data_IF_325826315954
#
_entry.id   IF_325826315954
#
_cell.length_a   1.000
_cell.length_b   1.000
_cell.length_c   1.000
_cell.angle_alpha   90.00
_cell.angle_beta   90.00
_cell.angle_gamma   90.00
#
_symmetry.space_group_name_H-M   'P 1'
#
loop_
_entity.id
_entity.type
_entity.pdbx_description
1 polymer ?
#
# COMPACT_ATOMS: atom_id res chain seq x y z
N UNK A 1 31.72 51.26 -20.77
CA UNK A 1 30.89 52.24 -19.75
C UNK A 1 30.01 50.60 -18.79
N UNK A 2 30.48 50.08 -18.35
CA UNK A 2 30.02 48.56 -17.78
C UNK A 2 30.01 48.56 -16.02
N UNK A 3 30.32 49.50 -15.50
CA UNK A 3 30.64 49.13 -13.47
C UNK A 3 29.60 49.29 -12.65
N UNK A 4 28.28 50.08 -13.38
CA UNK A 4 27.29 50.62 -13.18
C UNK A 4 26.29 49.39 -12.04
N UNK A 5 26.24 47.76 -13.11
CA UNK A 5 25.16 46.86 -13.19
C UNK A 5 25.40 46.33 -12.12
N UNK A 6 26.52 46.04 -12.40
CA UNK A 6 27.14 44.77 -11.27
C UNK A 6 26.90 45.27 -9.85
N UNK A 7 27.14 46.47 -9.12
CA UNK A 7 27.23 46.99 -7.91
C UNK A 7 25.87 47.47 -7.53
N UNK A 8 25.03 47.42 -8.65
CA UNK A 8 23.56 48.06 -8.38
C UNK A 8 22.57 46.70 -7.90
N UNK A 9 22.88 45.09 -8.94
CA UNK A 9 22.82 44.22 -8.62
C UNK A 9 23.05 43.57 -7.50
N UNK A 10 24.09 44.05 -6.74
CA UNK A 10 24.55 43.23 -5.34
C UNK A 10 24.07 43.83 -4.29
N UNK A 11 24.16 45.22 -4.24
CA UNK A 11 23.24 46.06 -3.48
C UNK A 11 21.73 45.61 -3.20
N UNK A 12 20.78 45.30 -4.48
CA UNK A 12 19.57 44.73 -4.30
C UNK A 12 19.36 43.51 -3.86
N UNK A 13 20.08 42.17 -4.64
CA UNK A 13 20.53 40.70 -3.63
C UNK A 13 20.78 40.98 -2.15
N UNK A 14 21.64 42.47 -1.76
CA UNK A 14 21.29 42.32 0.19
C UNK A 14 20.16 43.15 0.38
N UNK A 15 19.34 43.53 -0.04
CA UNK A 15 18.42 44.47 0.41
C UNK A 15 17.05 43.38 0.51
N UNK A 16 16.89 43.00 -0.28
CA UNK A 16 15.78 41.23 -0.18
C UNK A 16 16.31 39.99 0.03
N UNK A 17 15.08 39.31 0.26
CA UNK A 17 15.31 37.99 0.46
C UNK A 17 15.54 37.16 -0.62
N UNK A 18 16.63 37.18 -1.43
CA UNK A 18 16.14 37.19 -3.21
C UNK A 18 16.96 35.49 -2.97
N UNK A 19 17.51 35.17 -2.02
CA UNK A 19 17.91 33.32 -2.33
C UNK A 19 16.34 32.91 -1.71
N UNK A 20 16.03 33.18 -0.56
CA UNK A 20 14.55 32.95 -0.45
C UNK A 20 13.40 32.71 -1.55
N UNK A 21 13.66 34.03 -2.20
CA UNK A 21 12.76 34.03 -3.27
C UNK A 21 12.82 33.36 -4.65
N UNK A 22 14.13 33.08 -4.48
CA UNK A 22 14.71 31.82 -5.96
C UNK A 22 14.44 30.64 -5.64
N UNK A 23 14.59 30.05 -4.58
CA UNK A 23 14.08 28.68 -3.98
C UNK A 23 12.90 28.20 -3.58
N UNK A 24 12.23 29.38 -3.79
CA UNK A 24 10.68 29.26 -3.86
C UNK A 24 10.05 28.67 -4.91
N UNK A 25 10.90 29.95 -5.88
CA UNK A 25 10.17 29.99 -7.32
C UNK A 25 10.79 28.92 -8.18
N UNK A 26 12.13 28.69 -7.74
CA UNK A 26 12.17 27.13 -8.79
C UNK A 26 11.94 25.78 -8.27
N UNK A 27 11.47 25.80 -6.85
CA UNK A 27 10.43 24.68 -6.15
C UNK A 27 9.14 24.99 -6.94
N UNK A 28 8.21 25.90 -6.93
CA UNK A 28 7.20 26.13 -7.53
C UNK A 28 7.03 25.72 -9.26
N UNK A 29 8.07 26.46 -9.83
CA UNK A 29 8.54 25.53 -11.57
C UNK A 29 8.82 24.09 -11.86
N UNK A 30 9.52 23.76 -10.83
CA UNK A 30 9.61 22.02 -10.85
C UNK A 30 8.26 21.31 -10.63
N UNK A 31 7.41 22.03 -9.44
CA UNK A 31 6.12 21.28 -9.85
C UNK A 31 4.86 21.30 -10.56
N UNK A 32 5.57 22.46 -11.51
CA UNK A 32 4.39 22.80 -12.87
C UNK A 32 4.98 22.11 -13.86
N UNK A 33 6.29 21.78 -14.08
CA UNK A 33 7.60 21.28 -14.96
C UNK A 33 6.94 20.34 -15.02
N UNK A 34 6.84 19.21 -14.43
CA UNK A 34 6.63 17.73 -14.54
C UNK A 34 5.17 17.12 -14.98
N UNK A 35 4.17 17.64 -14.96
CA UNK A 35 3.02 17.19 -15.75
C UNK A 35 3.38 17.83 -17.04
N UNK A 36 3.97 18.54 -17.64
CA UNK A 36 4.24 18.98 -18.71
C UNK A 36 4.96 17.66 -19.67
N UNK A 37 6.12 17.01 -18.92
CA UNK A 37 6.93 15.58 -19.28
C UNK A 37 6.14 14.82 -19.74
N UNK A 38 6.52 14.39 -21.08
CA UNK A 38 5.81 13.81 -22.38
C UNK A 38 6.40 11.86 -21.59
N UNK A 39 5.65 11.80 -20.41
CA UNK A 39 5.76 10.68 -20.50
C UNK A 39 4.75 9.96 -20.95
N UNK A 40 5.08 8.44 -21.53
CA UNK A 40 4.25 8.01 -22.49
C UNK A 40 3.56 6.37 -21.25
N UNK A 41 3.11 7.43 -19.88
CA UNK A 41 1.96 6.89 -19.35
C UNK A 41 0.51 7.48 -19.71
N UNK A 42 -0.27 7.03 -20.09
CA UNK A 42 -1.58 7.31 -20.52
C UNK A 42 -2.32 7.05 -18.66
N UNK A 43 -1.62 7.60 -17.82
CA UNK A 43 -2.73 8.48 -16.66
C UNK A 43 -3.85 9.42 -17.32
N UNK A 44 -4.92 9.01 -17.25
CA UNK A 44 -6.35 9.93 -17.18
C UNK A 44 -5.60 11.13 -16.21
N UNK A 45 -5.36 11.98 -16.20
CA UNK A 45 -4.65 13.23 -15.31
C UNK A 45 -6.03 13.57 -14.26
N UNK A 46 -6.26 12.59 -13.28
CA UNK A 46 -7.46 12.90 -13.02
C UNK A 46 -7.17 14.27 -11.68
N UNK A 47 -8.26 14.58 -10.90
CA UNK A 47 -8.33 16.01 -10.28
C UNK A 47 -7.29 16.35 -9.31
N UNK A 48 -6.29 15.56 -8.79
CA UNK A 48 -4.87 15.49 -8.34
C UNK A 48 -4.03 16.05 -9.00
N UNK A 49 -3.78 16.30 -10.61
CA UNK A 49 -3.04 16.80 -11.46
C UNK A 49 -3.46 18.07 -11.21
N UNK A 50 -4.50 19.11 -11.47
CA UNK A 50 -4.98 20.11 -11.07
C UNK A 50 -4.58 21.11 -9.84
N UNK A 51 -4.86 20.21 -8.70
CA UNK A 51 -4.40 20.95 -7.45
C UNK A 51 -2.41 20.95 -6.95
N UNK A 52 -2.04 20.43 -7.98
CA UNK A 52 -0.99 20.86 -8.39
C UNK A 52 -0.09 22.04 -9.30
N UNK A 53 -0.91 22.00 -9.73
CA UNK A 53 -0.73 23.24 -10.64
C UNK A 53 -1.01 25.16 -10.20
N UNK A 54 -2.11 24.40 -8.77
CA UNK A 54 -2.51 25.48 -8.10
C UNK A 54 -1.54 25.92 -7.30
N UNK A 55 -0.79 25.13 -6.69
CA UNK A 55 -0.09 24.63 -5.52
C UNK A 55 1.86 25.40 -5.71
N UNK A 56 1.84 25.11 -7.07
CA UNK A 56 2.84 25.03 -7.89
C UNK A 56 3.17 26.78 -8.46
N UNK A 57 1.51 27.44 -8.80
CA UNK A 57 1.58 28.58 -9.15
C UNK A 57 1.82 29.97 -7.97
N UNK A 58 1.32 29.05 -6.89
CA UNK A 58 0.79 29.93 -5.72
C UNK A 58 2.22 30.25 -5.25
N UNK A 59 2.95 29.05 -4.85
CA UNK A 59 4.94 28.80 -4.30
C UNK A 59 5.62 29.99 -5.38
N UNK A 60 5.57 30.01 -6.62
CA UNK A 60 6.20 30.87 -7.90
C UNK A 60 5.50 32.26 -7.79
N UNK A 61 4.21 32.47 -6.95
CA UNK A 61 3.64 33.75 -7.00
C UNK A 61 4.44 34.18 -5.05
N UNK A 62 4.29 33.38 -4.53
CA UNK A 62 4.84 33.77 -3.26
C UNK A 62 6.49 33.89 -2.95
N UNK A 63 7.06 33.40 -4.12
CA UNK A 63 8.51 33.57 -3.66
C UNK A 63 8.68 34.98 -4.71
N UNK A 64 7.87 35.24 -5.88
CA UNK A 64 8.36 36.71 -6.19
C UNK A 64 7.32 37.67 -5.81
N UNK A 65 6.57 37.64 -4.97
CA UNK A 65 5.72 38.64 -4.19
C UNK A 65 7.10 38.56 -2.83
N UNK A 66 8.03 38.09 -2.50
CA UNK A 66 8.88 38.12 -1.69
C UNK A 66 10.20 39.32 -2.21
N UNK A 67 10.41 39.20 -3.39
CA UNK A 67 11.34 40.14 -4.22
C UNK A 67 10.46 41.13 -4.15
N UNK A 68 8.92 41.60 -4.22
CA UNK A 68 8.46 42.88 -4.11
C UNK A 68 7.88 43.71 -3.40
N UNK A 69 8.27 42.70 -2.44
CA UNK A 69 7.12 43.25 -0.94
C UNK A 69 8.23 42.18 0.30
N UNK A 70 9.26 42.93 0.26
CA UNK A 70 10.11 42.47 1.55
C UNK A 70 9.91 42.58 2.98
N UNK A 71 8.52 43.75 3.23
CA UNK A 71 8.35 43.91 4.18
C UNK A 71 6.85 43.27 5.03
N UNK A 72 6.61 41.89 3.70
CA UNK A 72 5.08 41.01 4.33
C UNK A 72 6.61 39.53 4.40
N UNK A 73 7.77 39.34 4.21
CA UNK A 73 8.22 38.40 3.91
C UNK A 73 8.42 37.24 5.03
N UNK A 74 7.84 37.51 6.11
CA UNK A 74 7.64 36.68 7.12
C UNK A 74 6.37 35.57 6.57
N UNK A 75 4.87 36.45 5.89
CA UNK A 75 4.11 36.04 5.92
C UNK A 75 4.31 35.11 4.47
N UNK A 76 5.14 35.77 3.69
CA UNK A 76 5.13 34.79 2.31
C UNK A 76 6.21 33.67 2.73
N UNK A 77 7.28 33.24 3.58
CA UNK A 77 8.13 32.77 3.98
C UNK A 77 7.28 30.98 4.62
N UNK A 78 6.52 31.69 5.32
CA UNK A 78 5.47 30.73 6.11
C UNK A 78 4.35 30.40 4.99
N UNK A 79 4.00 30.73 4.31
CA UNK A 79 3.20 30.47 3.57
C UNK A 79 4.16 29.57 2.12
N UNK A 80 5.15 29.51 1.73
CA UNK A 80 5.89 29.19 0.85
C UNK A 80 6.30 27.59 1.82
N UNK A 81 6.37 27.74 3.13
CA UNK A 81 6.58 26.28 4.21
C UNK A 81 5.05 25.48 3.85
N UNK A 82 4.49 26.14 4.06
CA UNK A 82 2.64 25.50 4.05
C UNK A 82 2.78 24.88 2.71
N UNK A 83 2.61 25.48 1.77
CA UNK A 83 2.56 25.18 0.46
C UNK A 83 3.39 23.69 -0.29
N UNK A 84 4.82 24.26 0.36
CA UNK A 84 5.87 22.89 -0.01
C UNK A 84 5.28 21.89 0.97
N UNK A 85 4.27 21.52 2.24
CA UNK A 85 4.24 21.00 2.67
C UNK A 85 2.90 19.88 2.46
N UNK A 86 2.11 21.02 2.04
CA UNK A 86 0.79 20.89 1.14
C UNK A 86 0.47 19.70 -0.05
N UNK A 87 1.75 20.29 -0.80
CA UNK A 87 2.19 20.27 -2.16
C UNK A 87 2.41 17.95 -1.66
N UNK A 88 2.86 17.69 -0.35
CA UNK A 88 4.05 16.67 -0.02
C UNK A 88 2.25 15.53 0.21
N UNK A 89 1.22 15.58 0.86
CA UNK A 89 -0.10 15.58 1.19
C UNK A 89 -0.99 15.09 0.14
N UNK A 90 -0.99 16.06 -0.84
CA UNK A 90 -2.05 16.22 -2.03
C UNK A 90 -1.70 15.12 -3.01
N UNK A 91 -0.33 15.15 -3.13
CA UNK A 91 0.26 14.36 -4.63
C UNK A 91 0.63 12.76 -3.96
N UNK A 92 -0.17 12.21 -4.54
CA UNK A 92 -0.16 10.24 -4.38
C UNK A 92 1.56 10.39 -4.73
N UNK A 93 2.15 10.64 -5.45
CA UNK A 93 3.55 10.95 -5.75
C UNK A 93 4.05 12.27 -5.68
N UNK A 94 3.89 12.48 -4.44
CA UNK A 94 4.43 14.44 -3.10
C UNK A 94 5.46 14.28 -4.55
N UNK A 95 5.05 16.14 -4.61
CA UNK A 95 6.00 16.92 -5.40
C UNK A 95 7.37 16.97 -5.36
N UNK A 96 7.83 16.16 -6.54
CA UNK A 96 9.02 15.50 -6.33
C UNK A 96 10.11 15.89 -5.28
N UNK A 97 10.56 14.95 -4.19
CA UNK A 97 11.41 15.58 -3.21
C UNK A 97 11.92 16.82 -3.27
N UNK A 98 13.04 17.54 -4.29
CA UNK A 98 13.48 18.09 -4.79
C UNK A 98 12.57 19.49 -4.51
N UNK A 99 11.47 19.77 -5.42
CA UNK A 99 10.25 21.01 -4.88
C UNK A 99 10.18 21.32 -3.52
N UNK A 100 9.76 20.39 -2.91
CA UNK A 100 9.74 20.02 -1.33
C UNK A 100 10.89 20.78 -0.63
N UNK A 101 11.78 20.35 -1.30
CA UNK A 101 12.76 21.02 -0.56
C UNK A 101 13.66 22.26 -1.03
N UNK A 102 13.15 22.37 -2.11
CA UNK A 102 13.02 24.10 -2.65
C UNK A 102 12.32 24.60 -1.96
N UNK A 103 11.14 24.39 -1.89
CA UNK A 103 9.96 25.17 -1.65
C UNK A 103 10.45 25.51 0.07
N UNK A 104 10.86 24.42 1.02
CA UNK A 104 11.12 24.62 2.37
C UNK A 104 12.42 25.50 2.63
N UNK A 105 13.13 25.21 1.97
CA UNK A 105 14.53 26.13 2.05
C UNK A 105 14.35 27.49 1.49
N UNK A 106 13.28 27.78 0.68
CA UNK A 106 13.49 29.08 0.12
C UNK A 106 11.91 29.88 1.30
N UNK A 107 10.99 28.99 1.85
CA UNK A 107 10.22 29.56 2.65
C UNK A 107 11.23 30.19 3.82
N UNK A 108 11.81 28.78 4.95
CA UNK A 108 12.97 29.21 5.84
C UNK A 108 13.79 30.37 5.19
N UNK A 109 14.47 30.32 4.23
CA UNK A 109 15.64 31.39 4.15
C UNK A 109 14.79 32.57 4.05
N UNK A 110 13.48 32.91 3.52
CA UNK A 110 13.46 34.46 3.42
C UNK A 110 12.45 34.63 4.59
N UNK A 111 11.98 33.52 5.55
CA UNK A 111 11.48 33.93 6.63
C UNK A 111 13.07 34.51 8.04
N UNK A 112 14.01 33.79 7.58
CA UNK A 112 15.22 34.10 8.32
C UNK A 112 15.53 35.35 8.01
N UNK A 113 15.79 35.99 6.79
CA UNK A 113 16.28 36.80 6.26
C UNK A 113 15.64 38.48 6.89
N UNK A 114 16.48 38.97 7.66
CA UNK A 114 16.41 40.48 8.40
C UNK A 114 17.10 41.59 7.77
N UNK A 115 17.02 42.57 7.27
CA UNK A 115 17.87 44.11 6.98
C UNK A 115 18.74 44.21 8.17
N UNK A 116 19.44 44.11 7.70
CA UNK A 116 21.22 44.91 7.88
C UNK A 116 20.59 45.98 8.57
N UNK A 117 20.78 45.92 9.71
CA UNK A 117 20.17 46.90 10.93
C UNK A 117 21.59 47.91 10.27
N UNK A 118 21.55 49.51 9.92
CA UNK A 118 22.10 50.48 9.51
C UNK A 118 23.19 50.58 10.97
N UNK A 119 24.46 50.41 10.58
CA UNK A 119 25.84 50.66 10.98
C UNK A 119 25.49 51.99 11.76
N UNK A 120 25.24 51.87 12.85
CA UNK A 120 25.54 52.91 14.46
C UNK A 120 27.21 53.83 13.99
N UNK A 121 26.67 54.78 13.74
CA UNK A 121 27.80 55.60 13.82
C UNK A 121 28.66 55.86 14.15
N UNK A 122 30.01 54.99 14.43
CA UNK A 122 31.03 54.53 15.47
C UNK A 122 31.08 56.27 16.15
N UNK A 123 30.43 56.66 17.01
CA UNK A 123 30.76 57.41 17.48
C UNK A 123 32.25 57.73 17.88
N UNK A 124 32.75 59.41 17.58
CA UNK A 124 33.65 59.76 16.94
C UNK A 124 35.00 59.29 18.10
N UNK A 125 36.03 58.61 17.82
CA UNK A 125 36.82 57.99 18.79
C UNK A 125 37.58 58.78 19.28
N UNK A 126 37.76 59.43 20.69
CA UNK A 126 38.65 59.90 21.21
C UNK A 126 39.50 60.06 20.53
N UNK A 127 40.32 61.09 20.16
CA UNK A 127 41.38 61.70 20.01
C UNK A 127 42.47 60.92 20.55
N UNK A 128 42.92 60.03 20.94
CA UNK A 128 44.22 59.06 21.89
C UNK A 128 45.60 59.70 21.11
N UNK A 129 46.33 60.57 21.74
CA UNK A 129 47.54 60.83 21.08
C UNK A 129 48.25 59.72 21.46
N UNK A 130 49.05 59.72 20.23
CA UNK A 130 50.07 58.69 19.88
C UNK A 130 50.96 58.78 20.37
N UNK A 131 51.36 57.23 21.51
CA UNK A 131 52.24 56.97 22.24
C UNK A 131 52.69 55.71 22.02
N UNK A 132 53.44 54.88 21.38
CA UNK A 132 53.72 53.77 20.75
C UNK A 132 54.10 52.66 21.99
N UNK A 133 54.20 51.99 21.16
CA UNK A 133 54.45 50.27 22.27
C UNK A 133 53.38 49.37 21.91
N UNK A 134 54.26 48.76 21.06
CA UNK A 134 53.50 47.25 20.29
C UNK A 134 53.19 46.12 21.84
N UNK A 135 52.07 45.98 21.93
CA UNK A 135 51.78 44.42 22.77
C UNK A 135 50.64 43.48 22.31
N UNK A 136 51.42 42.36 21.99
CA UNK A 136 50.34 41.27 21.87
C UNK A 136 50.17 41.07 23.31
N UNK A 137 49.26 40.32 23.30
CA UNK A 137 48.56 39.35 24.23
C UNK A 137 47.28 39.33 24.47
N UNK A 138 46.93 37.97 24.35
CA UNK A 138 46.50 37.03 24.80
C UNK A 138 45.29 37.16 25.66
N UNK A 139 44.07 36.39 25.00
CA UNK A 139 42.90 35.76 26.00
C UNK A 139 42.72 35.51 27.78
N UNK A 140 41.13 35.78 27.84
CA UNK A 140 40.62 35.33 28.80
C UNK A 140 40.75 35.49 30.43
N UNK A 141 40.01 34.84 31.57
CA UNK A 141 38.32 34.73 30.77
C UNK A 141 37.19 35.18 32.19
N UNK A 142 36.07 34.90 32.21
CA UNK A 142 34.99 34.28 33.48
C UNK A 142 34.28 35.86 33.90
N UNK A 143 33.12 35.44 33.36
CA UNK A 143 32.09 36.09 34.74
C UNK A 143 30.53 36.10 33.80
N UNK A 144 30.03 34.61 33.44
CA UNK A 144 28.93 34.23 34.42
C UNK A 144 27.97 35.40 34.81
N UNK A 145 26.60 35.44 34.35
CA UNK A 145 25.42 36.15 34.88
C UNK A 145 24.07 35.84 34.51
N UNK A 146 23.37 34.34 34.83
CA UNK A 146 22.46 34.40 34.61
C UNK A 146 21.41 35.40 35.32
N UNK A 147 20.18 35.75 35.27
CA UNK A 147 19.15 35.37 35.59
C UNK A 147 17.73 35.41 35.18
N UNK A 148 17.19 33.77 34.98
CA UNK A 148 15.88 33.60 34.72
C UNK A 148 15.45 32.39 35.52
N UNK A 149 15.11 32.83 36.92
CA UNK A 149 14.37 31.89 37.82
C UNK A 149 13.13 32.70 37.60
N UNK A 150 11.90 32.58 36.59
CA UNK A 150 10.69 33.17 36.06
C UNK A 150 9.81 31.57 36.48
N UNK A 151 8.91 31.21 37.37
CA UNK A 151 8.34 29.98 36.72
C UNK A 151 6.69 30.19 36.09
N UNK A 152 6.51 29.19 35.26
CA UNK A 152 5.51 29.40 34.39
C UNK A 152 4.44 28.41 34.59
N UNK A 153 3.21 29.49 35.14
CA UNK A 153 2.15 28.59 35.80
C UNK A 153 1.25 27.40 35.44
N UNK A 154 1.49 26.29 35.99
CA UNK A 154 1.61 24.83 35.26
C UNK A 154 -0.48 24.97 35.70
N UNK A 155 -1.33 24.74 34.76
CA UNK A 155 -2.42 23.86 34.89
C UNK A 155 -2.44 22.53 35.70
N UNK A 156 -3.94 22.27 36.34
CA UNK A 156 -3.90 21.75 37.26
C UNK A 156 -3.48 20.39 36.88
N UNK A 157 -3.12 18.98 37.03
CA UNK A 157 -2.90 17.52 37.07
C UNK A 157 -4.92 17.66 38.10
N UNK A 158 -5.35 16.65 36.88
CA UNK A 158 -6.54 15.97 36.77
C UNK A 158 -6.04 14.84 37.72
N UNK A 159 -6.25 14.82 38.68
CA UNK A 159 -6.41 12.97 39.74
C UNK A 159 -6.24 11.32 39.32
N UNK A 160 -5.70 10.83 39.06
CA UNK A 160 -5.50 9.70 38.80
C UNK A 160 -6.86 8.67 39.14
N UNK A 161 -7.76 8.35 38.64
CA UNK A 161 -8.44 6.79 38.89
C UNK A 161 -7.47 5.97 39.46
N UNK A 162 -7.39 5.00 40.76
CA UNK A 162 -6.84 4.12 41.53
C UNK A 162 -8.06 2.72 40.44
N UNK A 163 -6.56 1.69 39.90
CA UNK A 163 -6.54 0.35 40.02
C UNK A 163 -6.96 -0.59 41.38
N UNK A 164 -8.65 -0.83 41.02
CA UNK A 164 -7.90 -1.87 42.51
C UNK A 164 -8.97 -3.27 41.60
N UNK A 165 -7.67 -4.02 41.67
CA UNK A 165 -7.99 -5.36 42.68
C UNK A 165 -8.81 -6.48 41.78
N UNK A 166 -8.57 -7.66 41.13
CA UNK A 166 -9.41 -8.91 41.25
C UNK A 166 -9.43 -9.08 42.51
N UNK A 167 -10.63 -10.52 42.73
CA UNK A 167 -10.89 -10.95 43.65
C UNK A 167 -10.72 -12.62 42.78
N UNK A 168 -9.90 -13.41 43.58
CA UNK A 168 -9.81 -14.86 42.92
C UNK A 168 -10.68 -15.55 44.51
N UNK A 169 -11.11 -16.47 43.45
CA UNK A 169 -11.91 -18.42 44.30
C UNK A 169 -12.63 -17.71 45.30
N UNK A 170 -13.53 -19.76 45.77
CA UNK A 170 -13.44 -20.82 45.09
C UNK A 170 -15.28 -21.32 45.31
N UNK A 171 -14.65 -22.59 44.99
CA UNK A 171 -16.17 -23.63 45.38
C UNK A 171 -17.10 -23.94 44.55
N UNK A 172 -17.31 -25.49 43.85
CA UNK A 172 -17.21 -26.62 44.72
C UNK A 172 -18.04 -27.08 43.52
N UNK A 173 -17.74 -28.61 43.41
CA UNK A 173 -17.79 -30.05 43.02
C UNK A 173 -19.25 -30.08 44.05
N UNK A 174 -20.37 -31.37 43.45
CA UNK A 174 -19.96 -32.80 43.78
C UNK A 174 -19.94 -33.80 42.51
N UNK A 175 -18.61 -34.68 42.51
CA UNK A 175 -19.96 -35.71 41.42
C UNK A 175 -20.79 -36.71 42.31
N UNK A 176 -21.32 -37.49 41.50
CA UNK A 176 -20.82 -39.11 42.05
C UNK A 176 -21.18 -40.33 40.78
N UNK A 177 -19.81 -40.79 40.50
CA UNK A 177 -19.46 -41.78 40.69
C UNK A 177 -20.41 -42.80 40.00
N UNK A 178 -20.53 -43.81 39.44
CA UNK A 178 -20.83 -45.16 39.54
C UNK A 178 -19.97 -45.64 38.05
N UNK A 179 -19.13 -46.39 38.64
CA UNK A 179 -18.56 -48.10 37.71
C UNK A 179 -18.91 -49.09 38.70
N UNK A 180 -19.06 -50.21 39.04
CA UNK A 180 -18.73 -51.50 37.36
C UNK A 180 -19.02 -52.33 36.89
N UNK A 181 -18.50 -53.16 36.07
CA UNK A 181 -18.41 -54.47 35.92
C UNK A 181 -19.46 -54.73 34.97
N UNK A 182 -18.84 -55.38 33.46
CA UNK A 182 -18.15 -56.87 33.48
C UNK A 182 -18.19 -57.04 32.84
N UNK A 183 -16.77 -58.15 32.36
CA UNK A 183 -16.22 -58.52 30.83
C UNK A 183 -17.00 -60.41 30.76
N UNK A 184 -16.77 -60.93 29.60
CA UNK A 184 -15.90 -62.05 29.66
C UNK A 184 -15.39 -62.10 28.11
N UNK A 185 -14.19 -62.62 27.54
CA UNK A 185 -13.85 -63.74 26.72
C UNK A 185 -14.33 -63.86 26.02
N UNK A 186 -13.31 -63.98 24.51
CA UNK A 186 -12.84 -65.11 24.02
C UNK A 186 -11.93 -64.72 22.95
N UNK A 187 -10.81 -65.40 22.56
CA UNK A 187 -10.12 -65.62 21.53
C UNK A 187 -10.02 -66.98 21.00
N UNK A 188 -10.16 -67.57 19.94
CA UNK A 188 -8.29 -68.07 19.45
C UNK A 188 -7.87 -67.38 18.03
N UNK A 189 -7.08 -66.70 17.31
CA UNK A 189 -5.60 -67.66 16.95
C UNK A 189 -6.25 -68.27 15.67
N UNK A 190 -4.80 -68.13 15.12
CA UNK A 190 -3.86 -67.44 14.07
C UNK A 190 -3.54 -67.51 12.62
N UNK A 191 -2.48 -66.71 12.01
CA UNK A 191 -1.98 -66.35 11.20
C UNK A 191 -2.24 -67.31 9.80
N UNK A 192 -2.26 -67.33 8.33
CA UNK A 192 -1.13 -67.36 7.47
C UNK A 192 -0.80 -66.34 6.92
N UNK A 193 0.59 -65.66 6.94
CA UNK A 193 1.19 -65.38 6.06
C UNK A 193 2.55 -66.37 5.76
N UNK A 194 3.06 -66.69 4.17
CA UNK A 194 3.23 -65.57 3.50
C UNK A 194 2.86 -66.70 1.91
N UNK A 195 2.09 -66.03 1.09
CA UNK A 195 2.39 -66.57 -0.46
C UNK A 195 2.44 -65.55 -1.55
N UNK A 196 4.29 -65.54 -1.87
CA UNK A 196 4.34 -64.28 -2.99
C UNK A 196 3.94 -65.28 -3.70
N UNK A 197 3.11 -64.40 -4.43
CA UNK A 197 3.28 -64.66 -5.93
C UNK A 197 3.01 -63.76 -7.10
N UNK A 198 3.91 -63.08 -7.25
CA UNK A 198 4.43 -62.17 -8.52
C UNK A 198 3.66 -62.38 -9.50
N UNK A 199 2.57 -61.18 -9.48
CA UNK A 199 1.90 -60.51 -10.91
C UNK A 199 1.77 -59.29 -10.68
N UNK A 200 2.60 -58.43 -12.07
CA UNK A 200 2.26 -57.34 -12.30
C UNK A 200 0.51 -56.26 -11.89
N UNK A 201 1.28 -55.29 -11.28
CA UNK A 201 0.00 -54.75 -10.94
C UNK A 201 -0.92 -54.23 -11.69
N UNK A 202 -1.93 -55.09 -12.27
CA UNK A 202 -2.87 -53.94 -13.06
C UNK A 202 -3.55 -52.99 -12.24
N UNK A 203 -3.97 -51.99 -13.19
CA UNK A 203 -4.56 -50.81 -12.27
C UNK A 203 -5.65 -50.86 -12.00
N UNK A 204 -5.36 -50.68 -10.27
CA UNK A 204 -7.33 -50.74 -8.95
C UNK A 204 -8.28 -49.86 -10.08
N UNK A 205 -9.42 -50.73 -10.31
CA UNK A 205 -10.84 -49.72 -10.78
C UNK A 205 -11.16 -48.67 -9.63
N UNK A 206 -10.90 -47.73 -10.27
CA UNK A 206 -11.84 -46.36 -9.50
C UNK A 206 -13.01 -45.92 -9.01
N UNK A 207 -13.92 -46.02 -8.28
CA UNK A 207 -15.29 -46.31 -8.21
C UNK A 207 -15.13 -44.20 -8.60
N UNK A 208 -16.44 -44.64 -9.88
CA UNK A 208 -16.88 -43.13 -10.07
C UNK A 208 -17.57 -42.26 -9.41
N UNK A 209 -17.75 -42.64 -8.14
CA UNK A 209 -18.34 -41.90 -7.45
C UNK A 209 -18.09 -42.18 -6.30
N UNK A 210 -16.48 -41.44 -5.04
CA UNK A 210 -15.84 -41.92 -4.33
C UNK A 210 -16.77 -42.00 -2.93
N UNK A 211 -18.21 -42.23 -3.27
CA UNK A 211 -19.25 -42.77 -1.88
C UNK A 211 -18.80 -43.58 -1.55
N UNK A 212 -18.18 -43.88 -0.02
CA UNK A 212 -18.10 -44.73 0.29
C UNK A 212 -16.61 -45.52 1.05
N UNK A 213 -15.62 -44.51 0.75
CA UNK A 213 -14.24 -44.56 0.91
C UNK A 213 -13.80 -44.03 2.14
N UNK A 214 -13.40 -45.11 3.54
CA UNK A 214 -12.94 -44.08 4.20
C UNK A 214 -11.20 -43.50 4.23
N UNK A 215 -10.97 -42.31 4.80
CA UNK A 215 -9.65 -41.27 3.94
C UNK A 215 -8.81 -42.40 4.05
N UNK A 216 -8.67 -43.57 5.08
CA UNK A 216 -7.61 -44.41 5.13
C UNK A 216 -7.45 -45.10 3.65
N UNK A 217 -8.44 -45.72 3.33
CA UNK A 217 -8.53 -46.44 1.77
C UNK A 217 -8.43 -45.60 0.71
N UNK A 218 -8.50 -44.08 0.86
CA UNK A 218 -8.75 -43.52 -0.15
C UNK A 218 -6.92 -42.61 -0.21
N UNK A 219 -6.22 -43.43 0.79
CA UNK A 219 -4.95 -42.75 0.44
C UNK A 219 -4.18 -44.31 0.22
N UNK A 220 -4.42 -45.30 0.85
CA UNK A 220 -3.80 -46.29 0.37
C UNK A 220 -4.13 -46.68 -1.22
N UNK A 221 -5.50 -46.46 -1.69
CA UNK A 221 -5.74 -45.91 -3.20
C UNK A 221 -5.05 -45.08 -4.21
N UNK A 222 -4.53 -43.79 -3.58
CA UNK A 222 -3.79 -42.62 -4.35
C UNK A 222 -2.06 -43.78 -4.48
N UNK A 223 -1.65 -44.07 -3.30
CA UNK A 223 -0.30 -44.65 -3.09
C UNK A 223 -0.13 -45.85 -3.70
N UNK A 224 -1.22 -46.47 -4.32
CA UNK A 224 -1.13 -47.80 -5.28
C UNK A 224 -1.25 -47.39 -6.90
N UNK A 225 -1.83 -45.96 -6.81
CA UNK A 225 -2.16 -45.48 -8.50
C UNK A 225 -0.69 -45.24 -8.45
N UNK A 226 -0.09 -43.94 -7.62
CA UNK A 226 1.01 -43.54 -7.87
C UNK A 226 1.94 -44.93 -8.04
N UNK A 227 2.58 -45.90 -7.35
CA UNK A 227 2.97 -47.06 -7.31
C UNK A 227 2.76 -48.15 -8.70
N UNK A 228 2.15 -47.47 -9.52
CA UNK A 228 1.55 -48.84 -10.43
C UNK A 228 2.62 -48.17 -11.47
N UNK A 229 2.84 -49.57 -12.37
CA UNK A 229 3.71 -49.06 -13.51
C UNK A 229 2.93 -49.32 -15.08
N UNK A 230 1.29 -49.83 -14.76
CA UNK A 230 0.64 -50.18 -16.03
C UNK A 230 0.39 -48.44 -16.97
N UNK A 231 0.50 -48.67 -17.59
CA UNK A 231 0.09 -47.60 -18.59
C UNK A 231 -1.31 -47.17 -18.92
N UNK A 232 -1.74 -47.54 -18.26
CA UNK A 232 -3.58 -47.42 -17.68
C UNK A 232 -3.65 -46.41 -16.88
N UNK A 233 -2.46 -46.46 -15.88
CA UNK A 233 -2.16 -45.82 -14.55
C UNK A 233 -1.28 -44.43 -14.91
N UNK A 234 -0.70 -44.59 -16.19
CA UNK A 234 0.90 -43.70 -16.07
C UNK A 234 -0.75 -42.29 -16.64
N UNK A 235 -0.73 -41.09 -16.52
CA UNK A 235 -0.92 -39.96 -16.85
C UNK A 235 -0.26 -39.53 -18.46
N UNK A 236 -0.90 -40.18 -19.54
CA UNK A 236 -1.05 -39.81 -20.85
C UNK A 236 -0.31 -38.44 -21.16
N UNK A 237 0.84 -38.09 -21.26
CA UNK A 237 1.09 -37.02 -21.25
C UNK A 237 1.22 -36.86 -23.09
N UNK A 238 0.24 -35.81 -23.48
CA UNK A 238 0.90 -34.79 -24.63
C UNK A 238 2.02 -34.02 -24.43
N UNK A 239 3.14 -35.06 -25.34
CA UNK A 239 4.26 -34.14 -24.97
C UNK A 239 4.22 -32.67 -25.72
N UNK A 240 4.50 -32.12 -24.39
CA UNK A 240 6.08 -31.18 -24.72
C UNK A 240 6.55 -29.92 -23.91
N UNK A 241 7.06 -30.35 -22.95
CA UNK A 241 7.98 -29.30 -21.90
C UNK A 241 7.96 -28.86 -20.67
N UNK A 242 8.51 -30.00 -20.21
CA UNK A 242 9.32 -30.07 -18.27
C UNK A 242 10.65 -29.75 -18.74
N UNK A 243 11.13 -28.42 -19.18
CA UNK A 243 11.98 -27.83 -19.06
C UNK A 243 12.88 -26.17 -18.87
N UNK A 244 11.88 -25.75 -18.45
CA UNK A 244 12.05 -24.43 -17.78
C UNK A 244 10.80 -24.04 -16.64
N UNK A 245 12.12 -23.49 -15.28
CA UNK A 245 11.63 -23.21 -13.92
C UNK A 245 11.16 -21.95 -14.61
N UNK A 246 9.67 -21.53 -14.74
CA UNK A 246 9.18 -20.18 -14.65
C UNK A 246 7.45 -20.15 -14.82
N UNK A 247 6.38 -20.51 -13.93
CA UNK A 247 5.38 -19.71 -14.37
C UNK A 247 4.19 -21.00 -14.65
N UNK A 248 3.53 -21.20 -13.01
CA UNK A 248 2.43 -21.79 -12.77
C UNK A 248 0.98 -21.61 -13.63
N UNK A 249 1.07 -22.69 -14.60
CA UNK A 249 -0.69 -22.74 -15.12
C UNK A 249 -1.17 -21.41 -16.17
N UNK A 250 -0.87 -21.42 -16.93
CA UNK A 250 -1.82 -20.89 -18.27
C UNK A 250 -3.34 -21.05 -17.96
N UNK A 251 -3.63 -19.67 -17.62
CA UNK A 251 -5.06 -19.17 -17.98
C UNK A 251 -5.21 -18.36 -18.91
N UNK A 252 -5.97 -18.49 -19.63
CA UNK A 252 -5.98 -18.05 -20.78
C UNK A 252 -7.53 -17.27 -20.21
N UNK A 253 -7.10 -16.02 -20.32
CA UNK A 253 -8.40 -14.18 -19.94
C UNK A 253 -8.96 -14.87 -20.93
N UNK A 254 -10.73 -15.48 -20.76
CA UNK A 254 -11.56 -15.67 -22.25
C UNK A 254 -12.48 -15.23 -21.81
N UNK A 255 -12.98 -13.93 -22.57
CA UNK A 255 -14.04 -13.07 -22.82
C UNK A 255 -14.42 -12.31 -22.03
N UNK A 256 -14.88 -11.20 -21.98
CA UNK A 256 -15.45 -9.81 -21.18
C UNK A 256 -16.16 -10.58 -20.49
N UNK A 257 -15.71 -10.67 -18.95
CA UNK A 257 -16.71 -10.87 -17.79
C UNK A 257 -16.84 -9.77 -16.86
N UNK A 258 -17.74 -9.33 -16.46
CA UNK A 258 -18.11 -8.52 -15.47
C UNK A 258 -18.64 -9.26 -14.01
N UNK A 259 -18.16 -8.98 -13.23
CA UNK A 259 -18.96 -9.34 -11.49
C UNK A 259 -19.49 -8.08 -10.89
N UNK A 260 -20.49 -8.25 -10.55
CA UNK A 260 -20.78 -7.11 -9.38
C UNK A 260 -21.30 -7.97 -8.15
N UNK A 261 -20.60 -7.24 -7.19
CA UNK A 261 -21.78 -7.89 -6.02
C UNK A 261 -22.07 -6.31 -5.14
N UNK A 262 -22.84 -6.59 -3.72
CA UNK A 262 -23.12 -5.77 -2.98
C UNK A 262 -21.95 -5.50 -1.91
N UNK A 263 -21.09 -6.83 -1.80
CA UNK A 263 -20.12 -6.50 -0.82
C UNK A 263 -19.46 -7.54 -1.08
N UNK A 264 -18.05 -7.22 -0.92
CA UNK A 264 -16.56 -8.19 -0.89
C UNK A 264 -15.85 -8.04 0.52
N UNK A 265 -15.79 -9.03 1.56
CA UNK A 265 -15.26 -9.24 2.18
C UNK A 265 -13.91 -9.95 2.04
N UNK A 266 -12.40 -9.25 2.30
CA UNK A 266 -11.46 -10.13 2.58
C UNK A 266 -10.40 -10.00 3.50
N UNK A 267 -9.84 -11.34 3.53
CA UNK A 267 -9.29 -11.50 5.14
C UNK A 267 -8.01 -12.19 4.61
N UNK A 268 -6.53 -11.53 5.03
CA UNK A 268 -5.32 -11.81 4.87
C UNK A 268 -5.06 -11.45 3.21
N UNK A 269 -5.48 -10.03 3.06
CA UNK A 269 -4.95 -9.39 1.74
C UNK A 269 -3.99 -9.16 1.73
N UNK A 270 -3.31 -9.33 0.75
CA UNK A 270 -1.90 -8.72 -0.01
C UNK A 270 -1.96 -8.12 -1.52
N UNK A 271 -1.64 -7.09 -1.67
CA UNK A 271 -1.36 -7.11 -3.36
C UNK A 271 -0.05 -7.29 -3.88
N UNK A 272 -0.22 -8.20 -4.56
CA UNK A 272 1.40 -8.56 -5.38
C UNK A 272 1.83 -7.86 -6.58
N UNK A 273 1.33 -6.50 -6.62
CA UNK A 273 1.71 -6.14 -7.83
C UNK A 273 0.41 -6.35 -9.67
N UNK A 274 1.02 -6.13 -10.71
CA UNK A 274 0.74 -6.10 -11.73
C UNK A 274 1.22 -7.43 -12.50
N UNK A 275 0.12 -8.54 -12.84
CA UNK A 275 0.61 -9.09 -13.77
C UNK A 275 0.48 -9.28 -14.95
N UNK A 276 1.03 -9.77 -16.06
CA UNK A 276 0.41 -10.22 -17.05
C UNK A 276 0.23 -11.25 -17.54
N UNK A 277 -1.47 -11.35 -18.09
CA UNK A 277 -2.00 -12.57 -18.09
C UNK A 277 -1.88 -12.88 -19.79
N UNK A 278 -2.06 -13.92 -20.20
CA UNK A 278 -2.02 -14.64 -21.73
C UNK A 278 -3.75 -14.67 -21.91
N UNK A 279 -4.13 -13.68 -22.78
CA UNK A 279 -5.89 -13.86 -23.42
C UNK A 279 -5.74 -13.88 -24.83
N UNK A 280 -6.67 -14.23 -25.31
CA UNK A 280 -6.96 -14.37 -26.53
C UNK A 280 -6.82 -13.77 -27.56
N UNK A 281 -7.06 -12.30 -27.10
CA UNK A 281 -6.12 -11.34 -27.85
C UNK A 281 -5.06 -10.42 -27.83
N UNK A 282 -4.04 -11.21 -26.97
CA UNK A 282 -2.67 -11.02 -26.73
C UNK A 282 -2.90 -10.76 -25.20
N UNK A 283 -1.34 -10.04 -24.82
CA UNK A 283 -1.06 -9.89 -23.05
C UNK A 283 -2.31 -8.75 -22.65
N UNK A 284 -2.61 -9.23 -21.16
CA UNK A 284 -3.59 -7.91 -20.42
C UNK A 284 -2.65 -8.35 -18.93
N UNK A 285 -2.55 -7.12 -18.54
CA UNK A 285 -2.08 -6.19 -17.90
C UNK A 285 -3.32 -6.42 -16.61
N UNK A 286 -3.46 -7.35 -15.14
CA UNK A 286 -3.85 -7.01 -14.33
C UNK A 286 -3.53 -7.06 -12.65
N UNK A 287 -4.20 -6.51 -12.03
CA UNK A 287 -4.04 -6.53 -10.75
C UNK A 287 -3.89 -7.73 -10.35
N UNK A 288 -3.38 -7.99 -9.39
CA UNK A 288 -2.60 -9.67 -8.53
C UNK A 288 -3.14 -9.14 -7.35
N UNK A 289 -4.08 -10.12 -6.47
CA UNK A 289 -4.26 -10.33 -4.89
C UNK A 289 -4.39 -11.53 -4.51
N UNK A 290 -3.55 -11.28 -3.16
CA UNK A 290 -3.75 -12.71 -2.55
C UNK A 290 -4.15 -12.82 -1.36
N UNK A 291 -5.19 -13.50 -1.09
CA UNK A 291 -5.84 -13.27 0.59
C UNK A 291 -6.44 -14.83 0.99
N UNK A 292 -6.22 -15.22 2.52
CA UNK A 292 -6.65 -16.56 2.87
C UNK A 292 -7.90 -16.58 2.70
N UNK A 293 -9.20 -15.59 2.26
CA UNK A 293 -10.54 -15.92 2.77
C UNK A 293 -10.94 -14.70 1.69
N UNK A 294 -12.54 -14.67 0.56
CA UNK A 294 -12.75 -14.00 0.06
C UNK A 294 -14.32 -14.28 0.71
N UNK A 295 -15.52 -13.21 0.42
CA UNK A 295 -16.66 -13.61 1.05
C UNK A 295 -17.76 -12.50 -0.03
N UNK A 296 -18.23 -12.69 -0.70
CA UNK A 296 -19.10 -12.05 -1.44
C UNK A 296 -20.08 -12.34 -1.52
N UNK A 297 -21.35 -10.76 -1.49
CA UNK A 297 -22.88 -11.31 -0.89
C UNK A 297 -23.54 -10.97 -2.26
N UNK A 298 -24.67 -11.59 -2.52
CA UNK A 298 -25.37 -11.27 -4.10
C UNK A 298 -24.66 -10.63 -5.24
N UNK A 299 -23.65 -11.62 -5.76
CA UNK A 299 -23.13 -11.77 -6.78
C UNK A 299 -24.08 -11.77 -8.44
N UNK A 300 -23.76 -10.71 -9.03
CA UNK A 300 -23.80 -11.09 -10.52
C UNK A 300 -22.88 -11.30 -10.97
N UNK A 301 -22.28 -12.38 -12.12
CA UNK A 301 -21.64 -12.52 -12.92
C UNK A 301 -21.99 -12.34 -14.51
N UNK A 302 -22.07 -11.38 -15.49
CA UNK A 302 -22.04 -12.10 -17.13
C UNK A 302 -20.55 -12.35 -17.55
N UNK A 303 -20.54 -13.24 -18.35
CA UNK A 303 -19.57 -13.84 -19.15
C UNK A 303 -20.19 -13.97 -20.45
N UNK A 304 -19.22 -12.90 -21.41
CA UNK A 304 -19.09 -12.82 -22.48
C UNK A 304 -18.67 -14.08 -23.17
N UNK A 305 -18.90 -15.00 -24.16
CA UNK A 305 -18.13 -15.56 -24.98
C UNK A 305 -17.99 -15.25 -26.51
N UNK A 306 -16.62 -15.20 -26.92
CA UNK A 306 -16.20 -14.87 -28.28
C UNK A 306 -17.53 -15.22 -29.55
N UNK A 307 -18.55 -14.83 -29.76
CA UNK A 307 -19.29 -15.36 -31.05
C UNK A 307 -20.44 -16.11 -29.90
N UNK A 308 -20.67 -16.17 -28.73
CA UNK A 308 -21.55 -16.96 -27.91
C UNK A 308 -22.36 -15.90 -27.71
N UNK A 309 -23.65 -16.83 -27.07
CA UNK A 309 -25.11 -15.92 -26.09
C UNK A 309 -24.25 -15.69 -24.80
N UNK A 310 -24.25 -14.14 -24.31
CA UNK A 310 -23.32 -14.40 -22.86
C UNK A 310 -24.71 -15.00 -21.93
N UNK A 311 -23.76 -15.58 -20.98
CA UNK A 311 -24.17 -16.16 -19.58
C UNK A 311 -24.06 -15.43 -18.23
N UNK A 312 -25.45 -15.70 -18.00
CA UNK A 312 -25.62 -14.58 -16.40
C UNK A 312 -25.42 -15.98 -15.29
N UNK A 313 -24.65 -15.57 -14.44
CA UNK A 313 -24.49 -16.36 -13.29
C UNK A 313 -24.79 -15.38 -11.60
N UNK A 314 -26.17 -15.57 -10.95
CA UNK A 314 -26.50 -15.06 -9.77
C UNK A 314 -26.37 -15.82 -8.94
N UNK A 315 -25.27 -15.59 -7.53
CA UNK A 315 -25.33 -16.12 -6.52
C UNK A 315 -25.87 -15.34 -5.11
N UNK A 316 -26.89 -15.64 -4.44
CA UNK A 316 -26.65 -14.95 -2.75
C UNK A 316 -25.46 -15.21 -2.48
N UNK A 317 -24.41 -15.98 -2.25
CA UNK A 317 -23.22 -16.01 -1.13
C UNK A 317 -22.22 -16.97 -2.42
N UNK A 318 -21.12 -16.24 -2.01
CA UNK A 318 -19.80 -17.12 -2.38
C UNK A 318 -18.54 -17.09 -1.53
N UNK A 319 -18.38 -17.47 -1.11
CA UNK A 319 -17.41 -17.84 -0.17
C UNK A 319 -15.96 -18.77 -0.98
N UNK A 320 -14.89 -17.87 -0.92
CA UNK A 320 -13.65 -18.74 -1.13
C UNK A 320 -12.88 -18.99 -0.31
N UNK A 321 -12.21 -19.69 0.23
CA UNK A 321 -11.24 -20.18 1.10
C UNK A 321 -9.69 -20.98 0.50
N UNK A 322 -8.75 -20.56 1.36
CA UNK A 322 -7.14 -21.60 1.07
C UNK A 322 -6.83 -20.85 -0.25
N UNK A 323 -5.44 -19.87 -0.05
CA UNK A 323 -4.89 -19.59 -0.97
C UNK A 323 -5.03 -19.04 -2.32
N UNK A 324 -6.75 -17.77 -1.89
CA UNK A 324 -6.86 -17.48 -3.15
C UNK A 324 -6.17 -16.17 -3.71
N UNK A 325 -6.11 -16.44 -4.90
CA UNK A 325 -5.57 -15.69 -5.61
C UNK A 325 -6.57 -15.09 -7.11
N UNK A 326 -6.47 -14.16 -7.08
CA UNK A 326 -7.86 -12.74 -7.46
C UNK A 326 -7.00 -11.92 -8.57
N UNK A 327 -7.56 -12.31 -9.86
CA UNK A 327 -6.58 -11.52 -10.98
C UNK A 327 -8.04 -10.48 -11.29
N UNK A 328 -7.55 -9.12 -11.82
CA UNK A 328 -8.85 -8.22 -12.29
C UNK A 328 -8.25 -7.14 -13.07
N UNK A 329 -8.75 -6.49 -14.10
CA UNK A 329 -8.17 -5.49 -14.92
C UNK A 329 -8.85 -4.20 -14.68
N UNK A 330 -9.69 -4.11 -13.60
CA UNK A 330 -10.42 -2.70 -13.16
C UNK A 330 -11.47 -3.48 -11.73
N UNK A 331 -11.57 -2.74 -11.10
CA UNK A 331 -11.99 -3.41 -9.40
C UNK A 331 -12.52 -1.87 -9.14
N UNK A 332 -14.06 -1.64 -9.02
CA UNK A 332 -14.77 -0.31 -8.62
C UNK A 332 -15.24 -1.07 -7.41
N UNK A 333 -15.00 0.08 -6.78
CA UNK A 333 -15.87 -0.67 -5.16
C UNK A 333 -16.12 0.83 -4.06
N UNK A 334 -16.74 0.91 -3.15
CA UNK A 334 -16.89 1.65 -1.99
C UNK A 334 -16.17 1.22 -1.07
N UNK A 335 -14.95 2.24 -0.32
CA UNK A 335 -14.35 1.50 0.79
C UNK A 335 -14.41 2.59 1.60
N UNK A 336 -15.07 2.22 3.08
CA UNK A 336 -15.96 3.02 4.00
C UNK A 336 -17.06 4.25 3.33
N UNK A 337 -17.48 3.73 2.59
CA UNK A 337 -18.28 4.74 1.81
C UNK A 337 -17.70 5.76 0.44
N UNK A 338 -16.20 5.91 0.40
CA UNK A 338 -16.04 6.42 -0.58
C UNK A 338 -15.47 5.62 -1.61
N UNK A 339 -16.15 5.78 -3.20
CA UNK A 339 -15.93 5.28 -4.27
C UNK A 339 -14.21 5.00 -4.64
N UNK A 340 -13.84 3.97 -4.60
CA UNK A 340 -12.17 3.84 -5.43
C UNK A 340 -12.36 2.90 -6.71
N UNK A 341 -11.31 2.83 -7.68
CA UNK A 341 -11.40 2.18 -8.21
C UNK A 341 -9.99 2.02 -8.65
N UNK A 342 -9.41 0.58 -8.61
CA UNK A 342 -7.68 0.26 -8.87
C UNK A 342 -7.84 -0.10 -10.52
N UNK A 343 -7.10 0.00 -10.84
CA UNK A 343 -6.26 -0.18 -11.85
C UNK A 343 -4.89 -0.66 -12.26
N UNK A 344 -4.05 -1.39 -13.02
CA UNK A 344 -2.75 -1.46 -13.27
C UNK A 344 -1.99 -0.26 -13.16
N UNK A 345 -2.54 0.82 -13.51
CA UNK A 345 -2.22 2.24 -13.88
C UNK A 345 -1.89 2.43 -12.31
N UNK A 346 -3.32 2.35 -11.48
CA UNK A 346 -3.62 3.09 -10.51
C UNK A 346 -3.78 1.83 -9.35
N UNK A 347 -2.81 1.37 -8.67
CA UNK A 347 -2.71 0.22 -7.97
C UNK A 347 -3.17 0.66 -6.57
N UNK A 348 -3.98 -0.07 -5.86
CA UNK A 348 -4.48 0.34 -4.85
C UNK A 348 -3.20 0.58 -3.69
N UNK A 349 -3.08 2.42 -2.92
CA UNK A 349 -2.13 2.73 -2.76
C UNK A 349 -1.77 2.50 -0.78
N UNK A 350 -2.63 1.22 -0.74
CA UNK A 350 -2.52 0.50 0.61
C UNK A 350 -3.52 -0.97 0.85
N UNK A 351 -3.09 -1.69 0.61
CA UNK A 351 -3.87 -2.96 1.49
C UNK A 351 -3.70 -3.21 2.73
N UNK A 352 -4.71 -3.13 3.67
CA UNK A 352 -5.30 -3.65 4.74
C UNK A 352 -5.29 -5.35 4.79
N UNK A 353 -4.67 -5.65 5.61
CA UNK A 353 -5.02 -7.63 5.55
C UNK A 353 -6.10 -8.09 5.98
N UNK A 354 -7.02 -7.19 6.20
CA UNK A 354 -8.68 -7.08 6.33
C UNK A 354 -9.35 -5.83 5.99
N UNK A 355 -9.82 -6.09 4.44
CA UNK A 355 -10.67 -5.22 3.97
C UNK A 355 -12.09 -5.38 3.70
N UNK A 356 -13.69 -4.56 3.73
CA UNK A 356 -14.52 -4.71 3.20
C UNK A 356 -15.32 -3.84 2.28
N UNK A 357 -15.44 -4.20 1.01
CA UNK A 357 -16.01 -3.21 -0.19
C UNK A 357 -17.48 -3.79 0.01
N UNK A 358 -17.66 -2.68 -0.65
CA UNK A 358 -19.61 -2.34 -0.84
C UNK A 358 -19.51 -1.95 -2.51
N UNK A 359 -20.52 -2.01 -2.76
CA UNK A 359 -20.48 -1.82 -4.69
C UNK A 359 -19.21 -2.37 -5.87
N UNK A 360 -19.66 -3.56 -5.53
CA UNK A 360 -18.16 -4.07 -5.96
C UNK A 360 -18.48 -4.62 -7.36
N UNK A 361 -17.66 -4.26 -8.41
CA UNK A 361 -17.38 -3.95 -9.94
C UNK A 361 -16.45 -4.42 -10.39
N UNK A 362 -16.03 -5.72 -10.57
CA UNK A 362 -14.84 -5.85 -11.23
C UNK A 362 -14.75 -6.37 -12.87
N UNK A 363 -14.15 -5.91 -13.32
CA UNK A 363 -13.93 -6.47 -14.74
C UNK A 363 -13.25 -7.27 -14.80
N UNK A 364 -13.29 -8.15 -15.27
CA UNK A 364 -12.31 -9.61 -15.90
C UNK A 364 -12.05 -10.03 -15.02
N UNK A 365 -12.42 -10.95 -13.94
CA UNK A 365 -11.78 -11.22 -12.73
C UNK A 365 -11.72 -12.60 -13.20
N UNK A 366 -10.71 -13.31 -12.34
CA UNK A 366 -9.86 -14.23 -12.60
C UNK A 366 -9.40 -14.76 -11.11
N UNK A 367 -10.29 -16.18 -10.73
CA UNK A 367 -10.15 -16.55 -9.18
C UNK A 367 -9.68 -17.73 -8.89
N UNK A 368 -8.71 -17.94 -8.54
CA UNK A 368 -8.47 -19.40 -8.18
C UNK A 368 -7.99 -19.23 -6.31
N UNK A 369 -8.90 -20.82 -6.10
CA UNK A 369 -9.34 -20.90 -4.56
C UNK A 369 -8.77 -22.38 -4.43
N UNK A 370 -8.20 -23.01 -2.96
CA UNK A 370 -8.54 -24.19 -2.99
C UNK A 370 -9.97 -24.82 -2.50
N UNK A 371 -10.52 -23.77 -2.28
CA UNK A 371 -11.89 -23.97 -1.83
C UNK A 371 -13.29 -22.85 -2.12
N UNK A 372 -13.89 -23.57 -2.41
CA UNK A 372 -15.06 -22.43 -2.55
C UNK A 372 -16.77 -22.78 -2.43
N UNK A 373 -17.32 -22.37 -1.57
CA UNK A 373 -18.86 -22.87 -1.32
C UNK A 373 -19.82 -21.83 -2.12
N UNK A 374 -20.54 -21.72 -2.92
CA UNK A 374 -21.59 -21.46 -3.72
C UNK A 374 -23.07 -21.75 -2.77
N UNK A 375 -24.13 -20.73 -2.57
CA UNK A 375 -25.09 -21.20 -2.39
C UNK A 375 -26.88 -20.54 -3.09
N UNK A 376 -27.43 -21.49 -3.61
CA UNK A 376 -28.36 -20.77 -4.26
C UNK A 376 -27.78 -20.06 -6.28
N UNK A 377 -27.53 -21.15 -6.38
CA UNK A 377 -26.36 -20.76 -8.10
C UNK A 377 -27.57 -20.97 -8.85
N UNK A 378 -27.94 -19.32 -9.46
CA UNK A 378 -28.58 -19.60 -10.94
C UNK A 378 -27.84 -19.37 -11.64
N UNK A 379 -27.73 -19.99 -13.00
CA UNK A 379 -27.01 -19.61 -14.53
C UNK A 379 -28.54 -19.50 -15.20
N UNK A 380 -28.59 -18.40 -16.10
CA UNK A 380 -29.20 -18.06 -16.95
C UNK A 380 -28.54 -17.63 -18.57
N UNK A 381 -29.61 -17.11 -20.02
CA UNK A 381 -28.96 -16.64 -20.31
C UNK A 381 -28.80 -14.93 -20.07
N UNK A 382 -27.78 -14.12 -20.32
CA UNK A 382 -27.71 -12.81 -19.87
C UNK A 382 -28.79 -11.88 -20.69
#
# INVERSE_FOLDING_TARGET
>A
MDSDGTSGFRRWRRTRPFWGGVFAVLGGLELIAIPLAPLPLVVHQGMAGVASWLIGALLVTAGVLMWAQPAQRSFYGVLAVLLSLASFLTSNFGGFFVGLLLGLVGGALGFAWSPAAPARPAAPAPRRARHGGRLTAIALPAALGLPLLAPWPTPPFGTAPTTPTAPTAPMATPSPTTAPSTAPTAKPAPTPAPTTSTKAATCPDVPSNGAGLSQEQLRNLLQSLRSSKDPACQAKDGQAASKQAAGSGTRLYTGASTLRADSLTMSGLSYDGVASLPSAGGTVKALKFSMSKAVLKNVDQTTSARGGAASRTRTPNLTLTGDVVMYTTKMSSKLLGIPLTFTPESPPPLTLPYMVMTDVVSEQPSVTANGAQITGLGIGAA
#
